data_IF_010873221281
#
_entry.id   IF_010873221281
#
_cell.length_a   1.000
_cell.length_b   1.000
_cell.length_c   1.000
_cell.angle_alpha   90.00
_cell.angle_beta   90.00
_cell.angle_gamma   90.00
#
_symmetry.space_group_name_H-M   'P 1'
#
loop_
_entity.id
_entity.type
_entity.pdbx_description
1 polymer ?
#
# COMPACT_ATOMS: atom_id res chain seq x y z
N UNK A 1 -5.25 -9.40 -1.97
CA UNK A 1 -5.93 -9.17 -0.75
C UNK A 1 -6.52 -7.42 -0.93
N UNK A 2 -7.71 -7.68 -0.22
CA UNK A 2 -8.70 -6.43 -0.26
C UNK A 2 -9.04 -6.16 1.14
N UNK A 3 -8.32 -4.70 1.63
CA UNK A 3 -8.41 -4.47 3.07
C UNK A 3 -9.19 -3.06 2.99
N UNK A 4 -9.79 -2.54 4.23
CA UNK A 4 -10.78 -1.12 4.24
C UNK A 4 -9.95 -0.50 5.75
N UNK A 5 -9.97 0.86 5.41
CA UNK A 5 -9.26 1.81 5.96
C UNK A 5 -10.11 3.22 5.94
N UNK A 6 -10.25 3.40 7.17
CA UNK A 6 -11.22 4.86 7.19
C UNK A 6 -12.17 5.20 5.59
N UNK A 7 -13.15 4.01 5.39
CA UNK A 7 -14.05 4.42 4.62
C UNK A 7 -13.24 3.65 3.13
N UNK A 8 -12.35 3.51 3.09
CA UNK A 8 -11.70 3.63 1.34
C UNK A 8 -10.93 1.92 1.47
N UNK A 9 -11.27 1.45 0.11
CA UNK A 9 -10.90 0.13 -0.59
C UNK A 9 -9.39 -0.15 -0.43
N UNK A 10 -8.62 -0.92 -0.40
CA UNK A 10 -7.17 -0.72 -0.42
C UNK A 10 -7.43 -1.95 -1.04
N UNK A 11 -6.59 -2.17 -1.86
CA UNK A 11 -6.35 -3.58 -2.91
C UNK A 11 -4.73 -3.85 -3.17
N UNK A 12 -4.18 -4.47 -1.92
CA UNK A 12 -2.62 -5.46 -2.03
C UNK A 12 -2.32 -6.89 -2.68
N UNK A 13 -1.35 -6.17 -3.33
CA UNK A 13 -0.29 -7.40 -3.87
C UNK A 13 1.12 -7.40 -3.84
N UNK A 14 1.40 -8.64 -3.41
CA UNK A 14 2.69 -8.97 -3.16
C UNK A 14 3.03 -10.23 -4.00
N UNK A 15 4.29 -10.18 -4.51
CA UNK A 15 5.06 -10.71 -5.60
C UNK A 15 5.98 -11.36 -5.04
N UNK A 16 6.40 -12.45 -5.16
CA UNK A 16 8.36 -12.77 -4.92
C UNK A 16 8.74 -12.85 -6.39
N UNK A 17 9.38 -12.01 -6.26
CA UNK A 17 11.04 -11.76 -7.13
C UNK A 17 11.51 -13.23 -7.33
N UNK A 18 12.49 -13.13 -8.56
CA UNK A 18 13.55 -14.22 -8.89
C UNK A 18 14.51 -14.33 -7.65
N UNK A 19 14.76 -13.28 -6.95
CA UNK A 19 15.72 -13.40 -6.00
C UNK A 19 15.34 -13.53 -4.59
N UNK A 20 13.74 -13.74 -4.63
CA UNK A 20 13.09 -14.68 -3.40
C UNK A 20 13.31 -13.42 -2.44
N UNK A 21 13.01 -12.12 -2.78
CA UNK A 21 12.84 -10.93 -2.39
C UNK A 21 11.23 -10.52 -2.49
N UNK A 22 10.24 -10.02 -2.11
CA UNK A 22 8.90 -9.85 -2.36
C UNK A 22 9.06 -8.10 -2.48
N UNK A 23 8.64 -8.17 -3.83
CA UNK A 23 7.76 -6.92 -4.10
C UNK A 23 6.15 -6.84 -3.73
N UNK A 24 5.62 -5.49 -3.42
CA UNK A 24 4.55 -4.80 -3.24
C UNK A 24 4.01 -4.03 -4.40
N UNK A 25 2.79 -3.75 -4.33
CA UNK A 25 1.98 -2.82 -4.28
C UNK A 25 0.11 -2.97 -3.98
N UNK A 26 -0.18 -1.37 -4.06
CA UNK A 26 -1.30 -0.90 -3.48
C UNK A 26 -1.98 -0.28 -4.33
N UNK A 27 -3.26 -0.50 -4.57
CA UNK A 27 -4.13 0.40 -4.85
C UNK A 27 -4.94 0.52 -3.85
N UNK A 28 -5.38 2.08 -4.15
CA UNK A 28 -6.62 2.67 -3.26
C UNK A 28 -8.09 2.75 -3.73
N UNK A 29 -9.22 2.75 -4.22
CA UNK A 29 -10.24 2.69 -4.41
C UNK A 29 -10.33 4.52 -4.82
N UNK A 30 -10.73 4.87 -6.12
CA UNK A 30 -10.66 6.34 -6.24
C UNK A 30 -9.42 7.45 -5.91
N UNK A 31 -8.26 6.28 -5.65
CA UNK A 31 -7.23 7.41 -5.38
C UNK A 31 -6.10 6.97 -6.03
N UNK A 32 -6.03 5.77 -6.82
CA UNK A 32 -4.66 5.22 -7.60
C UNK A 32 -4.04 4.06 -7.14
N UNK A 33 -3.26 3.65 -7.63
CA UNK A 33 -2.36 2.43 -7.81
C UNK A 33 -0.47 2.84 -7.53
N UNK A 34 -0.01 2.56 -6.49
CA UNK A 34 0.96 2.69 -6.41
C UNK A 34 1.93 1.30 -6.00
N UNK A 35 3.04 0.92 -6.61
CA UNK A 35 4.17 0.02 -6.46
C UNK A 35 5.10 0.73 -5.81
N UNK A 36 5.77 -0.27 -5.02
CA UNK A 36 6.96 -0.28 -4.26
C UNK A 36 8.43 0.52 -5.39
N UNK A 37 8.92 1.31 -5.19
CA UNK A 37 10.12 2.02 -5.75
C UNK A 37 11.06 1.94 -4.70
N UNK A 38 11.42 1.09 -3.77
CA UNK A 38 12.18 0.59 -2.62
C UNK A 38 13.04 -0.82 -2.49
N UNK A 39 13.48 -1.05 -1.37
CA UNK A 39 13.76 -2.02 -1.39
C UNK A 39 12.52 -3.53 -1.19
N UNK A 40 13.35 -4.69 -1.99
CA UNK A 40 11.85 -5.66 -2.17
C UNK A 40 12.46 -6.45 -0.55
N UNK A 41 11.01 -6.59 -0.07
CA UNK A 41 11.05 -6.98 1.58
C UNK A 41 11.14 -8.42 1.33
N UNK A 42 12.02 -8.51 2.92
CA UNK A 42 12.39 -10.46 2.55
C UNK A 42 11.43 -11.23 2.77
N UNK A 43 10.17 -11.00 3.36
CA UNK A 43 8.90 -12.06 3.23
C UNK A 43 7.74 -11.61 2.77
N UNK A 44 6.48 -12.54 2.55
CA UNK A 44 5.80 -11.45 1.80
C UNK A 44 4.62 -10.92 2.91
N UNK A 45 5.18 -11.73 3.97
CA UNK A 45 4.05 -10.52 5.22
C UNK A 45 4.57 -9.06 5.38
N UNK A 46 6.20 -8.92 5.47
CA UNK A 46 6.52 -7.82 5.64
C UNK A 46 6.36 -7.06 3.69
N UNK A 47 5.90 -7.55 3.23
CA UNK A 47 5.71 -6.80 1.69
C UNK A 47 4.03 -6.44 1.71
N UNK A 48 3.93 -7.11 2.90
CA UNK A 48 1.80 -6.84 2.90
C UNK A 48 1.66 -5.63 3.61
N UNK A 49 2.70 -5.77 5.19
CA UNK A 49 2.44 -4.81 5.82
C UNK A 49 3.26 -3.36 5.84
N UNK A 50 4.46 -3.42 4.49
CA UNK A 50 4.40 -2.08 4.20
C UNK A 50 3.56 -1.27 3.27
N UNK A 51 3.23 -2.30 2.29
CA UNK A 51 1.70 -1.86 1.50
C UNK A 51 0.83 -1.29 2.00
N UNK A 52 0.70 -1.36 3.45
CA UNK A 52 -0.67 -1.49 3.91
C UNK A 52 -0.81 -0.22 4.65
N UNK A 53 0.65 -0.16 5.14
CA UNK A 53 1.25 1.08 6.12
C UNK A 53 1.66 2.41 5.01
N UNK A 54 1.69 2.17 3.95
CA UNK A 54 1.90 3.19 2.97
C UNK A 54 0.47 3.41 2.57
N UNK A 55 -0.28 2.49 1.95
CA UNK A 55 -1.77 2.97 1.57
C UNK A 55 -2.43 3.37 2.89
N UNK A 56 -2.02 3.43 4.12
CA UNK A 56 -2.67 4.01 5.53
C UNK A 56 -2.26 5.51 5.04
N UNK A 57 -1.08 5.72 5.14
CA UNK A 57 0.02 7.28 5.08
C UNK A 57 -1.13 7.76 3.82
N UNK A 58 -0.76 7.31 2.72
CA UNK A 58 -1.66 8.26 1.54
C UNK A 58 -3.16 8.88 2.18
N UNK A 59 -3.83 7.80 2.42
CA UNK A 59 -5.51 7.72 2.85
C UNK A 59 -5.06 8.74 4.38
N UNK A 60 -4.32 9.11 5.22
CA UNK A 60 -4.22 9.45 6.03
C UNK A 60 -4.14 11.00 5.48
N UNK A 61 -2.97 11.25 4.80
CA UNK A 61 -2.92 12.39 4.20
C UNK A 61 -3.99 12.97 3.16
N UNK A 62 -4.43 12.14 1.82
CA UNK A 62 -5.71 12.67 1.40
C UNK A 62 -6.64 13.36 2.27
N UNK A 63 -7.18 12.44 3.35
CA UNK A 63 -8.42 13.07 4.34
C UNK A 63 -7.88 14.21 5.48
N UNK A 64 -6.26 14.59 5.30
CA UNK A 64 -5.18 15.34 6.34
C UNK A 64 -5.75 16.88 5.17
N UNK A 65 -5.76 16.57 4.14
CA UNK A 65 -5.53 17.86 3.07
C UNK A 65 -6.73 18.31 2.95
N UNK A 66 -7.74 18.24 3.06
CA UNK A 66 -9.00 18.58 3.51
C UNK A 66 -9.35 19.80 4.54
N UNK A 67 -8.20 20.43 5.26
CA UNK A 67 -7.93 21.17 6.27
C UNK A 67 -7.10 22.28 5.88
N UNK A 68 -7.56 23.25 4.80
CA UNK A 68 -7.30 24.15 4.87
C UNK A 68 -8.09 25.17 4.09
N UNK A 69 -9.07 25.58 4.96
CA UNK A 69 -9.61 26.96 4.75
C UNK A 69 -9.13 28.42 4.26
#
# INVERSE_FOLDING_TARGET
MELKYKGREISIQAKKDASGQWDWSYGIRGHGHRHNTGALAPSESVAIDNAYASAKREIDQATSGDAND
#
